data_IF_134430204598
#
_entry.id   IF_134430204598
#
_cell.length_a   1.000
_cell.length_b   1.000
_cell.length_c   1.000
_cell.angle_alpha   90.00
_cell.angle_beta   90.00
_cell.angle_gamma   90.00
#
_symmetry.space_group_name_H-M   'P 1'
#
loop_
_entity.id
_entity.type
_entity.pdbx_description
1 polymer ?
#
# COMPACT_ATOMS: atom_id res chain seq x y z
N UNK A 1 -13.33 -6.68 -9.79
CA UNK A 1 -12.40 -7.37 -8.84
C UNK A 1 -11.58 -6.19 -8.09
N UNK A 2 -10.93 -6.71 -6.81
CA UNK A 2 -9.99 -5.78 -5.94
C UNK A 2 -8.98 -6.51 -5.21
N UNK A 3 -7.88 -6.28 -5.85
CA UNK A 3 -6.60 -7.06 -4.78
C UNK A 3 -6.53 -6.22 -3.77
N UNK A 4 -6.23 -6.75 -2.61
CA UNK A 4 -5.91 -6.09 -1.40
C UNK A 4 -5.26 -7.12 -0.11
N UNK A 5 -4.33 -6.23 0.55
CA UNK A 5 -3.57 -7.13 1.30
C UNK A 5 -4.54 -7.14 2.90
N UNK A 6 -4.56 -8.02 3.14
CA UNK A 6 -5.03 -8.60 4.86
C UNK A 6 -4.33 -9.07 5.61
N UNK A 7 -4.62 -9.62 6.56
CA UNK A 7 -3.77 -10.13 7.75
C UNK A 7 -3.61 -11.52 6.99
N UNK A 8 -4.20 -12.28 6.62
CA UNK A 8 -4.20 -13.68 5.58
C UNK A 8 -3.19 -13.52 4.63
N UNK A 9 -2.77 -12.39 4.07
CA UNK A 9 -1.97 -12.21 2.81
C UNK A 9 -2.46 -10.91 1.92
N UNK A 10 -1.98 -11.12 1.06
CA UNK A 10 -2.67 -10.49 -0.46
C UNK A 10 -3.56 -11.54 -0.92
N UNK A 11 -5.01 -10.60 -1.32
CA UNK A 11 -6.00 -12.14 -1.91
C UNK A 11 -6.86 -10.76 -3.10
N UNK A 12 -7.44 -11.40 -3.87
CA UNK A 12 -7.96 -11.09 -4.77
C UNK A 12 -9.65 -11.55 -4.42
N UNK A 13 -10.23 -10.04 -4.21
CA UNK A 13 -11.62 -10.44 -4.06
C UNK A 13 -12.59 -9.91 -4.68
N UNK A 14 -14.10 -9.85 -4.68
CA UNK A 14 -15.00 -9.36 -5.14
C UNK A 14 -14.99 -7.87 -5.01
N UNK A 15 -15.69 -6.64 -5.23
CA UNK A 15 -15.53 -5.52 -5.23
C UNK A 15 -16.97 -5.31 -3.72
N UNK A 16 -17.61 -5.72 -4.38
CA UNK A 16 -19.31 -5.99 -2.99
C UNK A 16 -18.62 -6.68 -1.96
N UNK A 17 -17.44 -7.26 -1.74
CA UNK A 17 -17.31 -7.93 -0.39
C UNK A 17 -15.94 -7.14 0.40
N UNK A 18 -15.53 -5.91 -0.48
CA UNK A 18 -14.72 -5.32 0.56
C UNK A 18 -15.80 -4.16 1.22
N UNK A 19 -14.58 -3.67 2.35
CA UNK A 19 -15.01 -2.82 2.94
C UNK A 19 -15.51 -1.39 1.85
N UNK A 20 -16.35 -1.03 2.85
CA UNK A 20 -17.40 0.29 1.93
C UNK A 20 -15.94 1.58 1.62
N UNK A 21 -16.02 1.45 -0.20
CA UNK A 21 -14.90 2.49 -0.09
C UNK A 21 -14.92 3.75 0.14
N UNK A 22 -14.19 4.75 0.84
CA UNK A 22 -14.00 6.15 1.38
C UNK A 22 -13.67 6.99 0.43
N UNK A 23 -12.83 6.39 -0.90
CA UNK A 23 -12.20 7.35 -1.65
C UNK A 23 -12.16 6.66 -2.81
N UNK A 24 -11.98 7.21 -4.31
CA UNK A 24 -11.27 6.15 -5.59
C UNK A 24 -10.29 7.19 -5.68
N UNK A 25 -8.92 6.69 -6.63
CA UNK A 25 -7.76 7.61 -7.21
C UNK A 25 -8.48 7.76 -8.74
N UNK A 26 -9.57 6.73 -8.71
CA UNK A 26 -9.71 6.82 -10.21
C UNK A 26 -10.10 8.04 -11.00
N UNK A 27 -9.14 8.56 -11.97
CA UNK A 27 -9.69 9.84 -12.82
C UNK A 27 -8.59 11.22 -11.81
N UNK A 28 -8.15 10.92 -10.29
CA UNK A 28 -7.42 11.66 -9.75
C UNK A 28 -5.82 11.03 -10.01
N UNK A 29 -5.07 10.41 -10.31
CA UNK A 29 -3.75 10.09 -10.41
C UNK A 29 -4.02 10.14 -12.26
N UNK A 30 -2.87 10.70 -13.28
CA UNK A 30 -2.95 10.77 -14.70
C UNK A 30 -2.20 9.23 -15.40
N UNK A 31 -2.81 8.43 -15.67
CA UNK A 31 -2.71 7.44 -15.74
C UNK A 31 -2.81 7.00 -17.61
N UNK A 32 -1.74 6.59 -18.21
CA UNK A 32 -1.93 6.16 -19.67
C UNK A 32 -2.52 4.89 -19.45
N UNK A 33 -3.28 3.96 -20.29
CA UNK A 33 -4.07 3.23 -20.70
C UNK A 33 -2.76 1.34 -20.18
N UNK A 34 -1.81 1.81 -20.57
CA UNK A 34 -1.14 0.86 -20.84
C UNK A 34 -0.05 1.09 -19.18
N UNK A 35 -0.36 2.08 -18.07
CA UNK A 35 0.18 2.13 -17.08
C UNK A 35 -0.54 1.52 -16.04
N UNK A 36 -1.93 1.84 -16.29
CA UNK A 36 -3.23 1.19 -15.77
C UNK A 36 -3.02 -0.56 -15.76
N UNK A 37 -2.73 -1.16 -16.95
CA UNK A 37 -2.54 -2.32 -17.42
C UNK A 37 -1.79 -3.07 -16.54
N UNK A 38 -0.71 -2.16 -16.55
CA UNK A 38 0.79 -2.68 -15.66
C UNK A 38 0.65 -2.67 -14.33
N UNK A 39 0.00 -1.65 -13.29
CA UNK A 39 -0.76 -1.46 -12.22
C UNK A 39 -1.45 -2.76 -12.14
N UNK A 40 -2.49 -3.10 -12.85
CA UNK A 40 -3.36 -4.03 -12.25
C UNK A 40 -2.74 -5.37 -12.60
N UNK A 41 -1.48 -5.55 -13.60
CA UNK A 41 -0.39 -7.05 -13.69
C UNK A 41 -0.05 -7.15 -12.00
N UNK A 42 0.68 -6.01 -12.18
CA UNK A 42 1.27 -6.02 -10.99
C UNK A 42 0.99 -6.38 -9.12
N UNK A 43 -0.48 -5.42 -9.77
CA UNK A 43 -1.07 -6.08 -7.94
C UNK A 43 -1.58 -7.65 -8.27
N UNK A 44 -1.58 -8.32 -9.23
CA UNK A 44 -2.14 -9.49 -10.04
C UNK A 44 -1.08 -10.52 -9.26
N UNK A 45 0.39 -10.11 -9.65
CA UNK A 45 1.27 -10.57 -9.18
C UNK A 45 1.91 -10.87 -7.80
N UNK A 46 1.02 -10.16 -7.06
CA UNK A 46 1.20 -9.92 -5.27
C UNK A 46 0.34 -10.88 -4.82
N UNK A 47 -0.83 -11.33 -5.14
CA UNK A 47 -1.82 -12.25 -4.82
C UNK A 47 -1.04 -13.52 -4.36
N UNK A 48 -1.31 -14.16 -2.65
CA UNK A 48 -0.97 -14.88 -2.39
C UNK A 48 0.55 -14.77 -1.59
N UNK A 49 1.02 -13.41 -1.52
CA UNK A 49 2.09 -12.71 -0.69
C UNK A 49 1.70 -12.69 0.78
N UNK A 50 1.97 -13.93 1.84
CA UNK A 50 2.06 -13.57 2.86
C UNK A 50 2.53 -12.71 3.37
N UNK A 51 0.88 -12.38 4.56
CA UNK A 51 1.70 -11.13 5.57
C UNK A 51 1.49 -11.60 6.78
N UNK A 52 2.38 -10.62 7.82
CA UNK A 52 3.06 -10.90 9.27
C UNK A 52 2.56 -9.89 10.04
N UNK A 53 1.73 -10.34 11.03
CA UNK A 53 0.97 -9.84 12.22
C UNK A 53 1.90 -9.14 13.09
N UNK A 54 2.94 -9.50 12.81
CA UNK A 54 3.86 -9.02 14.03
C UNK A 54 4.26 -7.36 13.89
N UNK A 55 4.74 -7.07 12.44
CA UNK A 55 4.68 -5.35 11.93
C UNK A 55 3.61 -4.68 12.76
N UNK A 56 1.91 -5.21 12.91
CA UNK A 56 1.32 -4.46 13.00
C UNK A 56 1.94 -3.91 14.92
N UNK A 57 2.33 -5.04 15.81
CA UNK A 57 2.63 -5.10 17.04
C UNK A 57 3.66 -3.60 17.20
N UNK A 58 4.95 -3.89 16.00
CA UNK A 58 5.52 -2.56 15.84
C UNK A 58 5.33 -1.02 15.60
N UNK A 59 4.47 -0.89 14.44
CA UNK A 59 3.97 0.07 13.97
C UNK A 59 3.01 0.89 15.40
N UNK A 60 2.05 -0.43 15.59
CA UNK A 60 1.68 0.41 17.04
C UNK A 60 2.52 0.82 18.19
N UNK A 61 3.54 -0.29 18.66
CA UNK A 61 4.18 0.19 19.80
C UNK A 61 5.17 1.48 19.37
N UNK A 62 5.83 1.54 18.08
CA UNK A 62 6.35 3.15 17.75
C UNK A 62 5.12 4.47 18.00
N UNK A 63 3.93 4.34 17.81
CA UNK A 63 2.97 5.17 17.80
C UNK A 63 2.75 5.26 19.13
N UNK A 64 3.05 4.41 19.82
CA UNK A 64 2.80 4.57 21.44
C UNK A 64 4.19 4.96 22.23
N UNK A 65 5.29 5.68 21.48
CA UNK A 65 6.16 6.19 21.71
C UNK A 65 7.76 5.50 22.33
N UNK A 66 7.62 3.76 22.12
CA UNK A 66 8.49 3.62 21.62
C UNK A 66 9.76 3.04 21.22
N UNK A 67 10.42 4.29 20.90
CA UNK A 67 11.90 4.40 19.95
C UNK A 67 13.00 3.84 20.07
N UNK A 68 12.99 2.02 20.12
CA UNK A 68 13.98 1.10 20.64
C UNK A 68 14.41 0.71 18.98
N UNK A 69 15.78 1.01 19.07
CA UNK A 69 16.88 0.66 17.77
C UNK A 69 16.30 -0.62 17.41
N UNK A 70 16.31 -1.56 18.32
CA UNK A 70 15.99 -3.30 18.48
C UNK A 70 14.72 -3.55 17.17
N UNK A 71 13.53 -2.60 17.51
CA UNK A 71 13.18 -2.65 16.55
C UNK A 71 12.64 -2.39 15.18
N UNK A 72 13.53 -1.14 15.08
CA UNK A 72 13.56 -0.66 13.70
C UNK A 72 14.70 -1.70 12.65
N UNK A 73 15.45 -2.38 13.77
CA UNK A 73 16.39 -3.59 12.98
C UNK A 73 15.83 -4.51 12.72
N UNK A 74 14.72 -4.93 13.53
CA UNK A 74 13.86 -6.05 13.06
C UNK A 74 12.84 -5.99 12.34
N UNK A 75 12.24 -5.01 12.26
CA UNK A 75 11.40 -4.36 11.25
C UNK A 75 12.09 -4.54 9.28
N UNK A 76 13.13 -3.94 9.71
CA UNK A 76 14.41 -4.00 8.36
C UNK A 76 15.08 -5.09 8.29
N UNK A 77 15.13 -6.15 9.40
CA UNK A 77 15.02 -7.76 8.85
C UNK A 77 14.41 -8.70 8.28
N UNK A 78 13.05 -7.84 8.40
CA UNK A 78 11.91 -9.32 8.19
C UNK A 78 11.55 -9.21 6.94
N UNK A 79 11.68 -8.44 6.26
CA UNK A 79 11.00 -8.94 4.39
C UNK A 79 9.46 -8.06 4.04
N UNK A 80 8.56 -7.62 4.86
CA UNK A 80 7.39 -7.59 4.50
C UNK A 80 6.74 -6.62 4.02
N UNK A 81 5.15 -6.72 3.48
CA UNK A 81 4.59 -6.17 2.81
C UNK A 81 3.00 -5.35 3.37
N UNK A 82 2.50 -4.28 3.80
CA UNK A 82 1.40 -3.69 4.31
C UNK A 82 0.57 -2.91 3.21
N UNK A 83 -0.82 -3.20 3.68
CA UNK A 83 -1.71 -2.93 2.82
C UNK A 83 -1.86 -1.40 1.83
N UNK A 84 -0.82 -0.26 2.06
CA UNK A 84 -0.19 0.61 1.62
C UNK A 84 0.50 0.76 0.57
N UNK A 85 1.83 -0.37 1.12
CA UNK A 85 2.84 -0.63 0.97
C UNK A 85 2.97 -1.73 -0.92
N UNK A 86 1.38 -2.51 -0.58
CA UNK A 86 1.36 -3.41 -1.66
C UNK A 86 0.78 -2.13 -2.90
N UNK A 87 -0.19 -1.21 -2.55
CA UNK A 87 -0.12 -0.03 -3.24
C UNK A 87 1.09 0.61 -4.18
N UNK A 88 1.79 1.03 -3.39
CA UNK A 88 3.06 1.35 -3.68
C UNK A 88 3.68 0.36 -4.53
N UNK A 89 3.85 -0.74 -3.87
CA UNK A 89 4.52 -1.18 -4.64
C UNK A 89 4.36 -1.52 -6.23
N UNK A 90 2.25 -1.63 -6.11
CA UNK A 90 2.22 -2.09 -7.29
C UNK A 90 2.21 -0.80 -8.78
N UNK A 91 2.29 0.28 -8.19
CA UNK A 91 2.35 1.54 -8.87
C UNK A 91 4.22 1.68 -9.10
N UNK A 92 4.90 1.42 -8.42
CA UNK A 92 6.91 1.81 -8.74
C UNK A 92 6.97 0.11 -9.67
N UNK A 93 6.48 -0.97 -9.62
CA UNK A 93 6.17 -2.17 -10.56
C UNK A 93 5.89 -1.58 -12.01
N UNK A 94 4.90 -0.63 -11.96
CA UNK A 94 4.39 0.39 -13.03
C UNK A 94 5.25 1.09 -13.66
N UNK A 95 6.31 1.59 -13.01
CA UNK A 95 7.18 2.65 -13.29
C UNK A 95 6.22 3.46 -13.22
N UNK A 96 5.81 4.15 -11.96
CA UNK A 96 4.99 5.15 -11.18
C UNK A 96 5.58 5.29 -10.08
N UNK A 97 5.95 6.09 -9.64
CA UNK A 97 6.52 6.64 -8.18
C UNK A 97 5.34 7.58 -7.49
N UNK A 98 4.65 6.96 -6.64
CA UNK A 98 3.32 7.50 -5.89
C UNK A 98 4.23 8.32 -5.13
N UNK A 99 5.48 8.18 -4.41
CA UNK A 99 6.50 9.04 -3.49
C UNK A 99 7.36 8.47 -3.70
N UNK A 100 8.14 10.01 -4.50
CA UNK A 100 9.56 9.54 -4.54
C UNK A 100 10.61 10.00 -3.62
N UNK A 101 11.63 9.01 -3.35
CA UNK A 101 12.77 8.90 -2.51
C UNK A 101 12.17 8.30 -0.87
N UNK A 102 10.79 8.10 -1.10
CA UNK A 102 10.20 7.28 -0.10
C UNK A 102 10.37 5.80 -0.21
N UNK A 103 10.49 4.95 1.02
CA UNK A 103 10.21 4.18 1.27
C UNK A 103 9.63 3.33 0.69
N UNK A 104 8.62 2.31 0.32
CA UNK A 104 7.17 1.85 0.44
C UNK A 104 6.48 1.40 1.37
N UNK A 105 7.55 0.65 2.59
CA UNK A 105 7.08 0.24 3.45
C UNK A 105 6.86 1.55 4.86
N UNK A 106 7.48 2.43 4.56
CA UNK A 106 6.92 4.13 5.50
C UNK A 106 5.76 4.51 4.91
N UNK A 107 5.02 4.39 4.34
CA UNK A 107 3.72 4.96 3.37
C UNK A 107 2.85 4.69 4.67
N UNK A 108 1.65 5.17 4.82
CA UNK A 108 0.57 4.41 5.71
C UNK A 108 -0.59 5.11 4.60
N UNK A 109 -1.41 4.22 5.27
CA UNK A 109 -3.00 4.50 4.02
C UNK A 109 -3.65 5.95 4.49
N UNK A 110 -2.99 6.54 5.78
CA UNK A 110 -3.56 8.51 5.84
C UNK A 110 -2.09 8.88 4.26
N UNK A 111 -1.60 8.57 4.11
CA UNK A 111 -0.24 9.39 3.18
C UNK A 111 -1.42 9.43 1.64
N UNK A 112 -1.74 8.05 1.72
CA UNK A 112 -1.99 7.71 0.17
C UNK A 112 -3.75 8.35 0.36
N UNK A 113 -4.37 8.62 1.29
CA UNK A 113 -5.57 9.55 1.25
C UNK A 113 -5.27 11.19 1.07
N UNK A 114 -3.84 11.60 1.70
CA UNK A 114 -3.51 12.64 1.78
C UNK A 114 -3.59 13.10 0.39
N UNK A 115 -2.77 12.36 0.00
CA UNK A 115 -2.30 12.40 -1.87
C UNK A 115 -3.19 12.89 -2.13
N UNK A 116 -4.52 11.68 -2.49
CA UNK A 116 -5.64 11.75 -3.18
C UNK A 116 -6.69 13.05 -2.78
N UNK A 117 -6.26 13.70 -1.33
CA UNK A 117 -7.28 15.02 -1.55
C UNK A 117 -6.62 16.11 -1.72
N UNK A 118 -4.78 16.27 -2.32
CA UNK A 118 -4.03 17.30 -2.60
C UNK A 118 -4.96 17.36 -4.26
N UNK A 119 -4.90 15.64 -4.64
CA UNK A 119 -4.59 16.05 -6.48
C UNK A 119 -6.16 15.93 -6.70
N UNK A 120 -7.27 15.58 -5.76
CA UNK A 120 -8.60 16.18 -5.82
C UNK A 120 -9.07 17.34 -5.55
N UNK A 121 -8.15 18.44 -5.23
CA UNK A 121 -8.31 19.89 -4.89
C UNK A 121 -7.65 20.58 -6.43
N UNK A 122 -6.75 20.09 -6.73
CA UNK A 122 -6.19 20.58 -8.58
C UNK A 122 -6.98 20.39 -9.44
N UNK A 123 -8.18 19.71 -9.25
CA UNK A 123 -9.02 19.29 -10.49
C UNK A 123 -10.38 19.93 -10.89
#
# INVERSE_FOLDING_TARGET
MVVQAMPSGAELIRLEDASPVVMWSTDLIDLTELQRCDIVIAALDLVGTPYSFLDYLSIALERLGFHSKLIRDYVQSSGHLICSQLVVLAYERAGIELFPGTFPGDVTPGDLHRLLKELESDV
#
